data_IF_008249687788
#
_entry.id   IF_008249687788
#
_cell.length_a   1.000
_cell.length_b   1.000
_cell.length_c   1.000
_cell.angle_alpha   90.00
_cell.angle_beta   90.00
_cell.angle_gamma   90.00
#
_symmetry.space_group_name_H-M   'P 1'
#
loop_
_entity.id
_entity.type
_entity.pdbx_description
1 polymer ?
#
# COMPACT_ATOMS: atom_id res chain seq x y z
N UNK A 1 -9.20 2.90 0.12
CA UNK A 1 -8.91 2.16 -0.90
C UNK A 1 -9.66 0.88 -1.71
N UNK A 2 -9.20 0.26 -2.57
CA UNK A 2 -10.25 -0.79 -3.42
C UNK A 2 -8.81 -1.38 -4.24
N UNK A 3 -9.93 -3.17 -3.99
CA UNK A 3 -8.93 -4.26 -4.96
C UNK A 3 -9.98 -5.13 -5.73
N UNK A 4 -9.43 -5.60 -7.03
CA UNK A 4 -9.80 -5.97 -7.66
C UNK A 4 -8.99 -7.12 -7.80
N UNK A 5 -9.52 -8.22 -8.15
CA UNK A 5 -8.60 -10.01 -8.83
C UNK A 5 -9.39 -10.27 -9.80
N UNK A 6 -8.76 -10.82 -10.66
CA UNK A 6 -9.27 -11.85 -11.68
C UNK A 6 -8.90 -13.56 -11.58
N UNK A 7 -8.38 -13.42 -10.22
CA UNK A 7 -8.56 -14.96 -9.61
C UNK A 7 -9.28 -15.01 -8.43
N UNK A 8 -9.29 -16.68 -8.11
CA UNK A 8 -9.90 -16.64 -6.86
C UNK A 8 -9.09 -16.18 -5.68
N UNK A 9 -8.83 -15.03 -5.46
CA UNK A 9 -8.29 -14.69 -4.00
C UNK A 9 -8.48 -14.82 -2.98
N UNK A 10 -8.17 -15.06 -2.15
CA UNK A 10 -8.44 -15.57 -0.39
C UNK A 10 -8.79 -13.74 -0.05
N UNK A 11 -10.14 -13.53 0.34
CA UNK A 11 -10.65 -12.32 0.57
C UNK A 11 -10.04 -11.96 1.95
N UNK A 12 -9.61 -12.22 2.36
CA UNK A 12 -8.94 -12.61 3.95
C UNK A 12 -7.43 -12.00 3.78
N UNK A 13 -6.75 -12.47 2.46
CA UNK A 13 -5.54 -11.76 2.43
C UNK A 13 -5.70 -10.28 1.59
N UNK A 14 -6.91 -9.86 0.82
CA UNK A 14 -6.85 -8.89 -0.20
C UNK A 14 -7.04 -8.04 1.19
N UNK A 15 -8.17 -8.04 2.23
CA UNK A 15 -8.51 -6.77 2.76
C UNK A 15 -7.23 -6.86 4.03
N UNK A 16 -6.52 -7.79 4.85
CA UNK A 16 -5.14 -8.13 5.23
C UNK A 16 -4.21 -6.70 4.65
N UNK A 17 -4.00 -6.98 3.47
CA UNK A 17 -3.04 -6.07 2.52
C UNK A 17 -3.70 -4.51 2.47
N UNK A 18 -5.16 -4.49 2.37
CA UNK A 18 -5.77 -3.39 1.91
C UNK A 18 -5.59 -2.22 3.55
N UNK A 19 -5.76 -3.33 4.54
CA UNK A 19 -5.70 -2.82 5.95
C UNK A 19 -4.11 -1.77 6.07
N UNK A 20 -3.18 -3.22 5.82
CA UNK A 20 -1.33 -3.19 5.88
C UNK A 20 -1.37 -1.80 4.93
N UNK A 21 -1.20 -1.73 4.04
CA UNK A 21 -0.78 -0.13 2.56
C UNK A 21 -1.24 1.25 3.39
N UNK A 22 -2.64 1.15 4.02
CA UNK A 22 -3.30 2.30 4.88
C UNK A 22 -2.38 2.86 6.18
N UNK A 23 -2.41 1.67 7.05
CA UNK A 23 -1.39 1.68 7.85
C UNK A 23 0.10 2.04 7.34
N UNK A 24 0.50 1.67 6.45
CA UNK A 24 2.46 1.97 5.44
C UNK A 24 2.26 3.57 5.42
N UNK A 25 1.06 4.07 4.77
CA UNK A 25 1.05 5.18 4.10
C UNK A 25 0.63 6.30 5.29
N UNK A 26 -0.29 6.14 6.52
CA UNK A 26 -0.05 6.73 7.49
C UNK A 26 1.08 7.10 8.23
N UNK A 27 1.96 5.76 8.60
CA UNK A 27 3.04 5.85 9.33
C UNK A 27 4.21 7.11 8.26
N UNK A 28 4.56 6.75 6.71
CA UNK A 28 4.78 7.70 5.91
C UNK A 28 4.67 9.26 6.06
N UNK A 29 3.41 9.02 5.37
CA UNK A 29 2.39 10.23 5.72
C UNK A 29 2.43 11.87 6.66
N UNK A 30 2.34 10.80 7.79
CA UNK A 30 1.88 11.40 9.20
C UNK A 30 0.03 11.26 9.12
N UNK A 31 -0.28 11.88 7.92
CA UNK A 31 -2.23 12.25 7.76
C UNK A 31 -2.04 11.86 6.63
N UNK A 32 -3.35 10.59 6.20
CA UNK A 32 -3.55 10.46 5.28
C UNK A 32 -5.04 10.91 4.42
N UNK A 33 -4.46 12.13 3.64
CA UNK A 33 -5.46 13.44 3.34
C UNK A 33 -5.43 13.60 1.69
N UNK A 34 -6.17 14.29 1.46
CA UNK A 34 -6.02 14.38 0.10
C UNK A 34 -4.79 15.16 -0.42
N UNK A 35 -4.30 16.47 0.46
CA UNK A 35 -3.06 17.12 0.07
C UNK A 35 -2.10 16.62 0.02
N UNK A 36 -1.97 15.45 1.20
CA UNK A 36 -0.73 14.84 1.30
C UNK A 36 -0.42 13.56 -0.04
N UNK A 37 -1.75 12.97 -0.13
CA UNK A 37 -1.90 12.29 -1.34
C UNK A 37 -1.24 12.89 -2.73
N UNK A 38 -1.44 14.03 -2.98
CA UNK A 38 -1.34 15.19 -4.49
C UNK A 38 0.22 15.22 -4.37
N UNK A 39 0.66 15.81 -3.01
CA UNK A 39 1.73 16.39 -2.97
C UNK A 39 3.05 15.04 -3.08
N UNK A 40 2.53 14.06 -2.41
CA UNK A 40 3.69 12.80 -2.11
C UNK A 40 2.92 11.78 -3.68
N UNK A 41 2.50 12.08 -4.26
CA UNK A 41 1.52 10.82 -5.98
C UNK A 41 2.68 10.58 -6.17
N UNK A 42 4.10 10.82 -6.47
CA UNK A 42 5.55 9.71 -6.84
C UNK A 42 5.47 8.58 -5.98
N UNK A 43 5.84 9.08 -5.16
CA UNK A 43 6.54 8.40 -3.74
C UNK A 43 5.25 7.33 -3.39
N UNK A 44 4.47 7.37 -3.58
CA UNK A 44 3.04 6.56 -3.64
C UNK A 44 2.69 5.25 -4.57
N UNK A 45 3.30 5.90 -5.83
CA UNK A 45 3.33 4.42 -7.02
C UNK A 45 4.81 3.70 -6.77
N UNK A 46 5.86 4.81 -6.40
CA UNK A 46 7.54 3.81 -5.77
C UNK A 46 7.07 2.73 -4.51
N UNK A 47 6.26 3.32 -3.81
CA UNK A 47 6.32 2.06 -2.46
C UNK A 47 5.01 1.50 -2.91
N UNK A 48 3.95 1.23 -3.93
CA UNK A 48 2.90 0.34 -4.37
C UNK A 48 3.50 -0.54 -5.28
N UNK A 49 4.68 -0.48 -5.60
CA UNK A 49 5.96 -1.04 -6.63
C UNK A 49 6.42 -2.11 -5.81
N UNK A 50 7.05 -1.62 -4.64
CA UNK A 50 7.51 -2.30 -3.46
C UNK A 50 6.91 -3.30 -2.75
N UNK A 51 6.11 -2.87 -2.08
CA UNK A 51 4.70 -3.18 -1.61
C UNK A 51 4.12 -4.72 -2.70
N UNK A 52 3.97 -4.74 -3.58
CA UNK A 52 3.07 -5.56 -4.22
C UNK A 52 4.17 -5.92 -5.87
N UNK A 53 4.32 -6.46 -5.86
CA UNK A 53 5.08 -8.19 -6.85
C UNK A 53 4.47 -9.00 -7.87
N UNK A 54 3.76 -8.40 -8.86
CA UNK A 54 2.78 -8.84 -9.94
C UNK A 54 1.34 -9.73 -9.12
N UNK A 55 0.76 -8.57 -8.26
CA UNK A 55 -0.67 -8.95 -7.50
C UNK A 55 -0.58 -9.86 -6.39
N UNK A 56 0.95 -10.08 -5.87
CA UNK A 56 1.11 -10.49 -4.73
C UNK A 56 2.05 -9.61 -3.75
N UNK A 57 1.48 -9.32 -2.68
CA UNK A 57 2.02 -8.62 -1.58
C UNK A 57 3.54 -9.10 -0.61
N UNK A 58 4.58 -8.70 -1.47
CA UNK A 58 6.12 -8.83 -0.86
C UNK A 58 6.45 -8.37 0.74
N UNK A 59 6.81 -7.08 0.26
CA UNK A 59 7.35 -6.27 1.60
C UNK A 59 5.98 -5.50 2.31
N UNK A 60 5.58 -5.15 3.36
CA UNK A 60 4.39 -4.54 3.85
C UNK A 60 5.68 -3.60 5.02
N UNK A 61 6.53 -3.78 5.56
CA UNK A 61 7.38 -2.92 6.99
C UNK A 61 8.09 -1.56 6.36
N UNK A 62 6.94 -0.75 6.80
CA UNK A 62 7.15 0.51 6.49
C UNK A 62 8.53 0.95 7.02
N UNK A 63 9.23 0.35 7.83
CA UNK A 63 10.57 0.73 8.41
C UNK A 63 11.41 0.35 7.34
N UNK A 64 11.52 -1.00 6.34
CA UNK A 64 12.27 -0.88 5.07
C UNK A 64 12.07 -0.27 3.95
N UNK A 65 10.77 0.18 3.98
CA UNK A 65 10.39 1.07 2.81
C UNK A 65 10.51 2.60 3.17
N UNK A 66 11.31 2.81 4.62
CA UNK A 66 12.23 4.38 4.38
C UNK A 66 13.49 4.30 4.31
N UNK A 67 14.18 3.12 4.07
CA UNK A 67 15.53 3.42 3.48
C UNK A 67 15.81 3.75 2.33
#
# INVERSE_FOLDING_TARGET
>A
VVATSKKNASVSLVFSFLYKIVQVFSEYFKELEEESIRDNFVIIYELLDELMDFGYPQTTDSKILQE
#
